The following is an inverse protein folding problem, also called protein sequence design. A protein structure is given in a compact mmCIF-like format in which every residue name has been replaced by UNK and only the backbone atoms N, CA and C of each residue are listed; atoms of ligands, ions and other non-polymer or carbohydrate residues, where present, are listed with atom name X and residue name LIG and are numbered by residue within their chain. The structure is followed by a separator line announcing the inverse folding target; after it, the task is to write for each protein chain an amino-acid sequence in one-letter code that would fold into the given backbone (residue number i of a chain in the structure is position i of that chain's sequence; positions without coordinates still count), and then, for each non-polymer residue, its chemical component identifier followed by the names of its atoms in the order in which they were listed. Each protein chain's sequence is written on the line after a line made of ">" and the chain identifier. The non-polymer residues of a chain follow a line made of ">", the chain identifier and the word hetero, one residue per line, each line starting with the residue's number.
data_IF_997659855951
#
_entry.id   IF_997659855951
#
_cell.length_a   1.000
_cell.length_b   1.000
_cell.length_c   1.000
_cell.angle_alpha   90.00
_cell.angle_beta   90.00
_cell.angle_gamma   90.00
#
_symmetry.space_group_name_H-M   'P 1'
#
loop_
_entity.id
_entity.type
_entity.pdbx_description
1 polymer ?
#
# COMPACT_ATOMS: atom_id res chain seq x y z
N UNK A 1 2.95 -20.76 1.78
CA UNK A 1 1.96 -21.64 0.87
C UNK A 1 0.85 -19.92 1.17
N UNK A 2 0.61 -19.57 -0.28
CA UNK A 2 -0.34 -18.71 -0.38
C UNK A 2 -1.81 -18.28 0.06
N UNK A 3 -2.08 -17.18 0.19
CA UNK A 3 -3.50 -17.38 1.25
C UNK A 3 -4.63 -17.83 0.31
N UNK A 4 -5.37 -18.14 0.50
CA UNK A 4 -6.84 -18.83 -0.44
C UNK A 4 -7.56 -17.47 0.02
N UNK A 5 -8.46 -17.34 -1.04
CA UNK A 5 -9.31 -16.20 -1.87
C UNK A 5 -10.48 -16.43 -0.88
N UNK A 6 -11.29 -17.16 -0.11
CA UNK A 6 -12.10 -17.12 0.76
C UNK A 6 -11.83 -16.57 2.35
N UNK A 7 -10.54 -16.57 2.19
CA UNK A 7 -10.00 -15.64 3.23
C UNK A 7 -9.81 -13.74 3.30
N UNK A 8 -9.26 -13.75 2.03
CA UNK A 8 -9.46 -12.91 1.62
C UNK A 8 -10.60 -12.19 1.21
N UNK A 9 -11.97 -12.90 0.66
CA UNK A 9 -13.41 -12.04 0.40
C UNK A 9 -13.90 -12.29 1.85
N UNK A 10 -13.52 -12.75 2.85
CA UNK A 10 -14.11 -12.52 4.32
C UNK A 10 -13.40 -11.25 4.73
N UNK A 11 -12.20 -11.09 4.98
CA UNK A 11 -11.44 -9.79 5.79
C UNK A 11 -12.22 -8.77 4.56
N UNK A 12 -12.46 -8.52 3.24
CA UNK A 12 -13.13 -7.83 2.36
C UNK A 12 -14.44 -7.24 2.92
N UNK A 13 -15.38 -8.67 3.21
CA UNK A 13 -16.94 -7.93 3.95
C UNK A 13 -16.63 -7.83 5.08
N UNK A 14 -15.55 -7.76 5.90
CA UNK A 14 -15.66 -7.59 7.34
C UNK A 14 -15.33 -5.87 7.58
N UNK A 15 -14.38 -5.53 6.98
CA UNK A 15 -13.98 -4.26 6.34
C UNK A 15 -14.73 -3.06 6.79
N UNK A 16 -16.28 -3.07 6.05
CA UNK A 16 -17.40 -1.88 6.45
C UNK A 16 -17.47 -2.30 7.64
N UNK A 17 -17.66 -2.65 8.42
CA UNK A 17 -17.70 -3.07 10.05
C UNK A 17 -16.44 -2.32 11.25
N UNK A 18 -15.89 -1.96 10.25
CA UNK A 18 -14.54 -1.19 10.96
C UNK A 18 -14.56 -0.46 11.96
N UNK A 19 -16.08 0.35 11.76
CA UNK A 19 -16.49 1.16 13.50
C UNK A 19 -16.88 0.34 14.23
N UNK A 20 -17.48 -0.65 14.26
CA UNK A 20 -17.69 -1.96 15.08
C UNK A 20 -16.64 -2.18 16.08
N UNK A 21 -15.51 -3.05 15.36
CA UNK A 21 -14.36 -2.99 15.53
C UNK A 21 -13.67 -1.98 16.25
N UNK A 22 -12.98 -0.57 15.83
CA UNK A 22 -12.31 0.39 16.10
C UNK A 22 -13.38 0.91 17.47
N UNK A 23 -14.83 0.36 18.13
CA UNK A 23 -15.09 0.71 19.04
C UNK A 23 -14.87 -0.01 19.92
N UNK A 24 -14.53 -1.40 19.49
CA UNK A 24 -14.48 -2.68 20.90
C UNK A 24 -12.90 -2.28 20.67
N UNK A 25 -11.96 -1.76 20.08
CA UNK A 25 -10.75 -1.65 20.51
C UNK A 25 -10.07 -0.67 21.62
N UNK A 26 -11.25 0.45 21.85
CA UNK A 26 -11.00 1.24 22.81
C UNK A 26 -10.97 0.79 24.56
N UNK A 27 -11.43 -0.71 24.15
CA UNK A 27 -11.20 -1.95 25.70
C UNK A 27 -9.73 -1.87 25.93
N UNK A 28 -8.74 -1.54 26.99
CA UNK A 28 -7.00 -1.36 27.04
C UNK A 28 -6.69 -3.38 26.69
N UNK A 29 -7.26 -3.51 27.13
CA UNK A 29 -6.96 -4.97 26.67
C UNK A 29 -6.99 -5.59 25.11
N UNK A 30 -8.25 -5.40 24.97
CA UNK A 30 -8.08 -6.06 23.25
C UNK A 30 -7.62 -4.60 22.61
N UNK A 31 -7.24 -3.62 22.52
CA UNK A 31 -6.39 -2.90 21.72
C UNK A 31 -5.19 -3.17 21.92
N UNK A 32 -4.08 -3.60 23.07
CA UNK A 32 -3.13 -4.24 23.16
C UNK A 32 -2.81 -5.60 22.44
N UNK A 33 -4.04 -6.05 22.44
CA UNK A 33 -4.11 -7.12 21.54
C UNK A 33 -4.00 -7.21 20.47
N UNK A 34 -5.22 -6.39 19.78
CA UNK A 34 -4.98 -5.95 18.36
C UNK A 34 -3.83 -5.17 17.84
N UNK A 35 -3.31 -4.08 18.45
CA UNK A 35 -2.09 -4.00 17.54
C UNK A 35 -0.80 -4.26 17.74
N UNK A 36 -0.99 -5.31 18.92
CA UNK A 36 0.20 -6.43 19.08
C UNK A 36 0.26 -7.97 17.87
N UNK A 37 -1.02 -8.06 17.42
CA UNK A 37 -1.30 -8.73 16.76
C UNK A 37 -1.23 -8.29 14.77
N UNK A 38 -1.76 -6.34 14.60
CA UNK A 38 -2.15 -6.39 13.38
C UNK A 38 -0.51 -5.32 13.02
N UNK A 39 -0.26 -4.92 14.08
CA UNK A 39 0.74 -3.31 13.82
C UNK A 39 2.03 -3.43 14.38
N UNK A 40 2.56 -4.69 15.23
CA UNK A 40 3.93 -4.78 16.25
C UNK A 40 5.38 -4.79 14.74
N UNK A 41 6.07 -4.02 14.82
CA UNK A 41 7.04 -3.77 13.82
C UNK A 41 6.43 -3.09 12.43
N UNK A 42 5.89 -2.55 12.49
CA UNK A 42 5.29 -1.95 10.99
C UNK A 42 5.87 -0.58 11.33
N UNK A 43 6.80 -0.57 9.88
CA UNK A 43 7.63 0.80 9.78
C UNK A 43 7.23 1.30 8.27
N UNK A 44 6.15 2.44 8.40
CA UNK A 44 5.41 2.78 7.44
C UNK A 44 5.39 4.63 7.15
N UNK A 45 6.04 5.17 6.04
CA UNK A 45 6.13 6.24 5.68
C UNK A 45 5.32 6.62 4.50
N UNK A 46 4.43 7.71 4.80
CA UNK A 46 3.60 8.52 3.87
C UNK A 46 4.53 9.52 2.39
N UNK A 47 4.36 9.38 1.44
CA UNK A 47 4.73 10.05 0.68
C UNK A 47 3.97 11.12 -0.05
N UNK A 48 4.15 12.79 0.25
CA UNK A 48 3.27 12.96 -0.25
C UNK A 48 3.66 13.34 -1.72
N UNK A 49 2.33 13.89 -2.59
CA UNK A 49 2.92 14.35 -4.02
C UNK A 49 3.59 15.02 -4.41
N UNK A 50 4.47 14.99 -5.44
CA UNK A 50 5.23 15.76 -6.13
C UNK A 50 4.80 16.97 -6.34
N UNK A 51 5.06 18.53 -5.26
CA UNK A 51 4.86 19.68 -5.90
C UNK A 51 5.94 20.01 -6.70
N UNK A 52 5.94 20.31 -8.12
CA UNK A 52 6.83 21.50 -8.78
C UNK A 52 6.22 22.82 -8.82
N UNK A 53 6.82 23.36 -7.98
CA UNK A 53 6.25 24.93 -8.25
C UNK A 53 7.40 25.50 -8.97
N UNK A 54 6.98 25.94 -10.55
CA UNK A 54 7.92 26.61 -11.43
C UNK A 54 8.55 28.10 -10.67
N UNK A 55 8.97 28.02 -10.46
CA UNK A 55 9.76 29.27 -9.49
C UNK A 55 10.67 30.27 -10.47
N UNK A 56 10.33 31.09 -11.69
CA UNK A 56 11.26 31.70 -12.42
C UNK A 56 12.88 32.49 -11.42
N UNK A 57 13.17 31.81 -10.69
CA UNK A 57 13.88 32.92 -9.77
C UNK A 57 15.49 31.69 -9.59
N UNK A 58 16.34 32.40 -10.23
CA UNK A 58 17.70 31.45 -9.52
C UNK A 58 17.85 31.39 -8.02
N UNK A 59 17.76 30.45 -7.59
CA UNK A 59 17.52 29.26 -6.39
C UNK A 59 18.93 28.91 -6.24
N UNK A 60 20.12 29.20 -5.43
CA UNK A 60 21.16 29.16 -5.37
C UNK A 60 21.04 27.78 -4.40
N UNK A 61 22.11 26.56 -5.03
CA UNK A 61 22.12 25.55 -5.11
C UNK A 61 21.42 25.13 -3.93
N UNK A 62 19.76 25.23 -3.56
CA UNK A 62 19.49 24.38 -2.45
C UNK A 62 19.66 22.78 -2.22
N UNK A 63 19.82 22.09 -1.33
CA UNK A 63 20.01 21.00 -1.32
C UNK A 63 19.52 19.87 -1.99
N UNK A 64 19.86 19.22 -3.02
CA UNK A 64 18.77 17.91 -3.64
C UNK A 64 18.11 17.67 -2.95
N UNK A 65 16.76 17.78 -2.84
CA UNK A 65 15.19 17.77 -2.41
C UNK A 65 15.25 16.52 -2.99
N UNK A 66 15.11 15.06 -2.73
CA UNK A 66 14.44 14.13 -2.96
C UNK A 66 12.97 14.23 -3.21
N UNK A 67 12.76 14.16 -4.42
CA UNK A 67 11.50 13.58 -4.75
C UNK A 67 10.59 12.84 -4.22
N UNK A 68 9.25 12.97 -3.74
CA UNK A 68 8.99 11.17 -3.32
C UNK A 68 8.69 10.38 -4.36
N UNK A 69 8.70 10.47 -5.34
CA UNK A 69 8.89 9.79 -6.50
C UNK A 69 9.82 9.11 -6.74
N UNK A 70 10.93 10.30 -6.72
CA UNK A 70 12.13 9.74 -6.57
C UNK A 70 12.83 8.46 -5.69
N UNK A 71 12.18 8.62 -4.83
CA UNK A 71 12.13 7.43 -3.21
C UNK A 71 11.81 6.34 -3.88
N UNK A 72 10.62 6.24 -4.74
CA UNK A 72 9.72 4.87 -5.14
C UNK A 72 10.57 4.61 -6.15
N UNK A 73 10.66 5.01 -7.10
CA UNK A 73 11.65 4.82 -8.01
C UNK A 73 13.28 3.86 -7.97
N UNK A 74 13.60 4.64 -7.02
CA UNK A 74 14.86 4.06 -6.33
C UNK A 74 14.99 2.44 -5.75
N UNK A 75 13.49 2.23 -4.71
CA UNK A 75 13.14 1.31 -4.54
C UNK A 75 12.85 0.13 -5.47
N UNK A 76 11.97 0.60 -6.54
CA UNK A 76 11.47 -0.66 -7.46
C UNK A 76 12.38 -0.99 -8.19
N UNK A 77 13.64 0.46 -8.32
CA UNK A 77 14.92 -0.35 -9.50
C UNK A 77 15.80 -1.15 -8.34
N UNK A 78 16.10 -1.26 -7.52
CA UNK A 78 16.75 -2.26 -6.72
C UNK A 78 15.60 -3.05 -6.24
N UNK A 79 14.83 -3.43 -6.41
CA UNK A 79 14.17 -4.57 -6.24
C UNK A 79 14.42 -5.79 -7.20
N UNK A 80 14.52 -7.09 -6.86
CA UNK A 80 14.74 -8.07 -7.77
C UNK A 80 13.29 -8.74 -8.34
N UNK A 81 12.14 -8.53 -7.61
CA UNK A 81 10.76 -8.63 -7.91
C UNK A 81 9.40 -7.89 -7.81
N UNK A 82 8.96 -7.50 -8.53
CA UNK A 82 8.02 -6.58 -8.55
C UNK A 82 6.75 -7.38 -8.79
N UNK A 83 5.13 -6.86 -8.37
CA UNK A 83 4.11 -7.83 -7.73
C UNK A 83 3.16 -6.36 -7.97
N UNK A 84 2.47 -6.22 -8.68
CA UNK A 84 0.86 -5.61 -9.10
C UNK A 84 -0.35 -6.34 -8.32
N UNK A 85 -0.97 -5.54 -7.62
CA UNK A 85 -2.25 -6.01 -7.05
C UNK A 85 -3.30 -6.01 -8.21
N UNK A 86 -3.99 -6.76 -8.85
CA UNK A 86 -5.38 -6.65 -9.63
C UNK A 86 -6.37 -5.55 -9.37
N UNK A 87 -6.10 -5.01 -7.67
CA UNK A 87 -7.44 -4.51 -7.27
C UNK A 87 -6.64 -3.89 -5.89
N UNK A 88 -7.61 -2.53 -5.60
CA UNK A 88 -7.18 -2.34 -4.19
C UNK A 88 -7.98 -2.76 -3.27
N UNK A 89 -7.72 -3.68 -2.21
CA UNK A 89 -8.67 -3.95 -1.44
C UNK A 89 -9.41 -3.43 -0.56
N UNK A 90 -8.87 -2.28 -0.32
CA UNK A 90 -9.64 -1.22 0.32
C UNK A 90 -10.62 -0.42 -0.28
N UNK A 91 -10.53 -0.03 -1.45
CA UNK A 91 -11.20 0.59 -2.13
C UNK A 91 -12.38 -0.25 -2.30
N UNK A 92 -11.71 -1.30 -3.30
CA UNK A 92 -12.98 -2.49 -3.26
C UNK A 92 -13.98 -2.74 -2.03
N UNK A 93 -13.02 -3.32 -0.85
CA UNK A 93 -14.30 -2.94 0.32
C UNK A 93 -14.85 -2.06 0.72
N UNK A 94 -14.65 -0.89 0.96
CA UNK A 94 -15.10 0.88 0.99
C UNK A 94 -16.19 0.95 -0.06
N UNK A 95 -16.60 0.12 -1.33
CA UNK A 95 -17.55 0.19 -2.72
C UNK A 95 -17.00 2.12 -3.31
N UNK A 96 -15.96 2.18 -3.38
CA UNK A 96 -15.32 3.45 -3.46
C UNK A 96 -15.88 3.77 -4.91
N UNK A 97 -16.46 4.94 -5.85
CA UNK A 97 -16.76 5.35 -6.70
C UNK A 97 -15.99 6.25 -7.30
N UNK A 98 -15.16 6.82 -6.77
CA UNK A 98 -14.62 8.01 -6.74
C UNK A 98 -13.08 7.75 -7.45
N UNK A 99 -12.22 6.66 -7.18
CA UNK A 99 -11.23 6.32 -7.61
C UNK A 99 -11.15 4.87 -8.72
N UNK A 100 -9.86 4.88 -9.40
CA UNK A 100 -10.01 3.11 -9.90
C UNK A 100 -9.88 1.99 -8.61
N UNK A 101 -10.59 0.84 -8.64
CA UNK A 101 -10.19 0.05 -7.86
C UNK A 101 -9.31 -0.89 -8.44
N UNK A 102 -9.14 -0.93 -9.99
CA UNK A 102 -7.80 -1.64 -10.55
C UNK A 102 -6.71 -1.40 -10.25
N UNK A 103 -6.54 -0.10 -10.01
CA UNK A 103 -5.16 0.40 -9.43
C UNK A 103 -4.86 0.18 -8.01
N UNK A 104 -4.80 -1.20 -7.97
CA UNK A 104 -3.95 -1.94 -6.37
C UNK A 104 -2.58 -1.41 -6.41
N UNK A 105 -1.90 -1.74 -4.85
CA UNK A 105 -0.87 -2.05 -4.54
C UNK A 105 0.11 -2.61 -5.25
N UNK A 106 1.50 -1.97 -5.52
CA UNK A 106 2.42 -2.30 -5.82
C UNK A 106 3.15 -3.13 -4.44
N UNK A 107 4.01 -4.76 -4.56
CA UNK A 107 4.34 -4.98 -3.72
C UNK A 107 6.45 -5.31 -3.97
N UNK A 108 7.02 -5.47 -3.36
CA UNK A 108 8.68 -5.48 -3.84
C UNK A 108 9.41 -6.65 -2.73
N UNK A 109 10.35 -7.25 -3.27
CA UNK A 109 11.25 -8.33 -2.72
C UNK A 109 10.63 -9.65 -2.80
N UNK A 110 11.35 -10.11 -2.60
CA UNK A 110 11.38 -11.88 -3.09
C UNK A 110 10.09 -12.30 -2.25
N UNK A 111 9.45 -12.21 -0.78
CA UNK A 111 8.14 -12.30 -0.59
C UNK A 111 6.98 -12.62 -1.42
N UNK A 112 7.09 -11.48 -2.09
CA UNK A 112 5.90 -11.43 -3.53
C UNK A 112 5.59 -13.14 -4.14
N UNK A 113 6.98 -13.59 -4.57
CA UNK A 113 6.55 -14.70 -5.03
C UNK A 113 5.87 -15.63 -4.19
N UNK A 114 5.18 -16.00 -2.93
CA UNK A 114 4.75 -16.39 -2.19
C UNK A 114 3.07 -15.78 -2.54
N UNK A 115 2.86 -14.85 -2.78
CA UNK A 115 1.14 -14.24 -3.34
C UNK A 115 0.54 -15.14 -3.94
N UNK A 116 -0.77 -15.09 -4.10
CA UNK A 116 -1.53 -15.57 -4.97
C UNK A 116 -1.85 -15.19 -5.94
N UNK A 117 -1.10 -15.71 -7.35
CA UNK A 117 -1.66 -15.12 -8.31
C UNK A 117 -2.88 -14.50 -8.68
N UNK A 118 -3.98 -15.18 -8.39
CA UNK A 118 -5.23 -14.75 -8.22
C UNK A 118 -6.06 -13.13 -7.91
N UNK A 119 -4.78 -12.81 -6.90
CA UNK A 119 -4.74 -11.54 -6.51
C UNK A 119 -3.84 -10.02 -7.19
N UNK A 120 -3.07 -10.82 -7.85
CA UNK A 120 -2.21 -10.03 -8.46
C UNK A 120 -1.22 -10.68 -9.77
N UNK A 121 -0.08 -9.89 -9.52
CA UNK A 121 0.68 -10.65 -10.92
C UNK A 121 1.92 -10.16 -10.87
N UNK A 122 2.93 -10.83 -10.83
CA UNK A 122 4.42 -9.91 -11.33
C UNK A 122 4.93 -9.36 -12.52
N UNK A 123 5.41 -8.56 -12.21
CA UNK A 123 5.38 -7.45 -13.48
C UNK A 123 6.67 -7.01 -13.85
N UNK A 124 7.51 -6.76 -14.91
CA UNK A 124 8.79 -5.71 -14.73
C UNK A 124 8.71 -4.52 -14.01
N UNK A 125 9.99 -4.34 -14.15
CA UNK A 125 10.10 -2.92 -13.82
C UNK A 125 9.45 -1.80 -14.72
N UNK A 126 9.43 -1.78 -15.41
CA UNK A 126 9.14 -0.65 -16.28
C UNK A 126 7.76 -0.53 -16.33
N UNK A 127 6.62 -1.85 -16.11
CA UNK A 127 5.34 -2.04 -15.61
C UNK A 127 5.05 -1.52 -14.27
N UNK A 128 6.02 -1.73 -13.35
CA UNK A 128 5.93 -1.08 -12.05
C UNK A 128 6.06 0.61 -12.29
N UNK A 129 6.86 1.08 -12.77
CA UNK A 129 7.20 2.38 -12.71
C UNK A 129 5.87 3.16 -13.68
N UNK A 130 5.32 2.68 -14.33
CA UNK A 130 3.98 2.73 -15.36
C UNK A 130 3.01 2.50 -14.56
N UNK A 131 3.03 1.33 -13.46
CA UNK A 131 1.83 1.72 -12.61
C UNK A 131 1.39 2.75 -11.56
N UNK A 132 2.65 2.88 -11.22
CA UNK A 132 3.05 4.07 -10.19
C UNK A 132 2.43 5.60 -10.51
N UNK A 133 2.91 5.73 -11.71
CA UNK A 133 2.55 6.68 -12.63
C UNK A 133 1.27 7.15 -12.92
N UNK A 134 0.14 5.78 -13.35
CA UNK A 134 -1.05 5.60 -13.70
C UNK A 134 -1.93 6.22 -11.87
N UNK A 135 -1.18 5.70 -11.11
CA UNK A 135 -1.87 6.02 -9.66
C UNK A 135 -1.81 7.51 -9.38
N UNK A 136 -0.45 8.23 -9.78
CA UNK A 136 -0.33 9.23 -9.78
C UNK A 136 -1.46 9.71 -10.48
N UNK A 137 -1.68 10.01 -11.65
CA UNK A 137 -2.32 10.60 -12.64
C UNK A 137 -3.96 10.56 -12.36
N UNK A 138 -4.11 9.35 -11.70
CA UNK A 138 -5.32 9.33 -11.12
C UNK A 138 -5.60 9.81 -9.92
N UNK A 139 -5.06 10.63 -9.00
CA UNK A 139 -4.76 11.67 -7.92
C UNK A 139 -4.73 10.86 -6.83
N UNK A 140 -4.20 9.89 -6.98
CA UNK A 140 -3.95 8.52 -5.56
C UNK A 140 -2.59 9.04 -4.91
N UNK A 141 -2.55 8.85 -3.78
CA UNK A 141 -0.90 9.51 -2.89
C UNK A 141 -0.74 7.83 -2.12
N UNK A 142 0.90 8.15 -2.29
CA UNK A 142 1.81 6.84 -2.28
C UNK A 142 2.10 6.38 -0.46
N UNK A 143 1.91 5.39 -0.23
CA UNK A 143 2.62 4.79 1.05
C UNK A 143 4.07 4.18 1.10
N UNK A 144 4.60 3.64 1.69
CA UNK A 144 5.81 2.88 1.47
C UNK A 144 6.13 2.61 2.82
N UNK A 145 6.02 1.46 2.98
CA UNK A 145 6.59 0.78 4.46
C UNK A 145 6.96 -1.02 4.29
N UNK A 146 7.16 -1.28 5.07
CA UNK A 146 6.75 -2.77 5.82
C UNK A 146 5.62 -2.89 6.68
N UNK A 147 4.52 -3.40 5.97
CA UNK A 147 3.12 -3.40 6.91
C UNK A 147 2.91 -4.73 7.06
N UNK A 148 3.07 -5.17 8.52
CA UNK A 148 2.41 -6.52 9.26
C UNK A 148 1.15 -7.09 8.26
N UNK A 149 0.16 -6.12 8.50
CA UNK A 149 -1.74 -6.42 7.58
C UNK A 149 -0.84 -6.97 6.16
N UNK A 150 -0.02 -6.47 5.44
CA UNK A 150 -0.09 -6.91 4.06
C UNK A 150 0.63 -8.49 4.21
N UNK A 151 1.81 -8.35 5.05
CA UNK A 151 2.40 -9.82 5.26
C UNK A 151 1.33 -10.66 5.65
N UNK A 152 0.14 -11.05 6.64
CA UNK A 152 -0.89 -11.11 7.55
C UNK A 152 -1.45 -11.63 6.08
N UNK A 153 -2.14 -11.15 5.39
CA UNK A 153 -3.32 -11.06 4.45
C UNK A 153 -3.01 -11.63 3.11
N UNK A 154 -2.23 -11.47 2.82
CA UNK A 154 -1.15 -12.07 1.63
C UNK A 154 -0.95 -13.16 1.70
N UNK A 155 -0.07 -13.66 3.52
CA UNK A 155 0.15 -14.66 4.06
C UNK A 155 1.72 -15.14 3.73
N UNK A 156 2.52 -13.96 2.92
CA UNK A 156 3.80 -14.12 2.54
C UNK A 156 4.33 -14.40 3.75
N UNK A 157 6.09 -14.97 3.90
CA UNK A 157 6.73 -15.17 4.76
C UNK A 157 8.24 -15.15 3.88
N UNK A 158 9.13 -14.82 4.51
CA UNK A 158 9.18 -14.05 5.90
C UNK A 158 8.80 -12.14 5.50
N UNK A 159 8.04 -12.11 6.31
CA UNK A 159 7.27 -10.41 6.16
C UNK A 159 8.46 -9.14 5.76
N UNK A 160 9.83 -9.53 6.44
CA UNK A 160 10.39 -8.01 6.00
C UNK A 160 10.92 -8.62 4.79
N UNK A 161 10.76 -9.18 4.25
CA UNK A 161 11.09 -9.40 2.29
C UNK A 161 10.26 -8.74 2.12
N UNK A 162 9.00 -8.58 2.24
CA UNK A 162 8.14 -7.76 1.60
C UNK A 162 8.30 -6.38 2.12
N UNK A 163 8.19 -5.31 1.19
CA UNK A 163 8.19 -3.93 1.06
C UNK A 163 6.94 -3.53 0.14
N UNK A 164 5.88 -2.95 0.85
CA UNK A 164 4.68 -2.48 0.23
C UNK A 164 4.47 -0.98 -0.16
N UNK A 165 4.14 -0.44 -1.14
CA UNK A 165 3.60 0.61 -1.77
C UNK A 165 2.06 0.88 -2.19
N UNK A 166 1.22 1.26 -1.04
CA UNK A 166 0.35 1.76 -1.15
C UNK A 166 -0.14 2.71 -2.12
N UNK A 167 -1.32 2.63 -2.84
CA UNK A 167 -1.63 3.59 -3.67
C UNK A 167 -2.99 4.21 -2.65
N UNK A 168 -3.24 4.76 -1.83
CA UNK A 168 -4.42 5.48 -1.05
C UNK A 168 -4.81 6.48 -2.03
N UNK A 169 -6.20 6.66 -1.34
CA UNK A 169 -7.28 8.09 -1.71
C UNK A 169 -7.81 8.21 -0.27
N UNK A 170 -8.99 9.50 -0.35
CA UNK A 170 -9.61 9.75 0.66
C UNK A 170 -11.13 8.89 0.73
N UNK A 171 -11.34 8.11 -0.02
CA UNK A 171 -12.81 7.17 0.17
C UNK A 171 -12.16 6.20 1.32
N UNK A 172 -10.56 5.92 2.19
CA UNK A 172 -10.37 5.22 2.99
C UNK A 172 -10.51 7.03 4.58
N UNK A 173 -10.91 7.53 4.57
CA UNK A 173 -10.93 8.71 5.53
C UNK A 173 -12.25 7.92 5.96
N UNK A 174 -12.53 7.41 7.08
CA UNK A 174 -14.02 7.13 7.53
C UNK A 174 -14.63 8.73 7.62
N UNK A 175 -16.00 8.59 7.61
CA UNK A 175 -16.90 9.66 7.05
C UNK A 175 -16.98 10.05 8.51
N UNK A 176 -16.47 11.49 9.29
CA UNK A 176 -17.07 12.23 10.24
C UNK A 176 -18.45 11.59 11.13
#
# INVERSE_FOLDING_TARGET
>A
MARPLWFVNLLEKTFPNIKLIAKLTRIPIIGKVFDLLLFEGDDIIYLTKDRVVSINKEIEKQAEIVLPSKVLEHFIEKANHHWVMNFCICRDSMQCSDYPIDLGCLFLGDAVLGINPQLGRLVSKEEALDHLKKCEEAGLVHMIGRNRLDKQWLGVNPGHKLLSICNCDPCMQVPH
#
